data_IF_046829691672
#
_entry.id   IF_046829691672
#
_cell.length_a   1.000
_cell.length_b   1.000
_cell.length_c   1.000
_cell.angle_alpha   90.00
_cell.angle_beta   90.00
_cell.angle_gamma   90.00
#
_symmetry.space_group_name_H-M   'P 1'
#
loop_
_entity.id
_entity.type
_entity.pdbx_description
1 polymer ?
#
# COMPACT_ATOMS: atom_id res chain seq x y z
N UNK A 1 44.07 1.01 36.28
CA UNK A 1 43.18 1.91 35.31
C UNK A 1 43.09 0.77 34.46
N UNK A 2 42.03 0.14 34.22
CA UNK A 2 42.12 -0.80 33.11
C UNK A 2 40.92 -1.21 33.05
N UNK A 3 39.59 -0.58 32.77
CA UNK A 3 37.80 -1.11 32.59
C UNK A 3 37.41 0.02 31.20
N UNK A 4 38.01 0.78 31.03
CA UNK A 4 37.29 1.90 29.83
C UNK A 4 37.31 1.26 28.38
N UNK A 5 38.06 0.60 27.71
CA UNK A 5 38.71 0.28 26.43
C UNK A 5 37.80 -0.86 26.09
N UNK A 6 37.24 -1.71 26.94
CA UNK A 6 36.42 -2.80 26.33
C UNK A 6 34.94 -2.91 26.18
N UNK A 7 34.55 -1.89 26.71
CA UNK A 7 33.07 -1.47 26.47
C UNK A 7 32.59 -0.99 24.63
N UNK A 8 33.79 -0.66 24.44
CA UNK A 8 33.30 0.06 23.10
C UNK A 8 33.24 -1.00 21.83
N UNK A 9 34.09 -1.71 21.85
CA UNK A 9 34.58 -2.51 20.60
C UNK A 9 33.28 -3.63 20.66
N UNK A 10 32.61 -3.94 21.66
CA UNK A 10 30.98 -4.72 22.13
C UNK A 10 30.01 -4.30 21.54
N UNK A 11 29.66 -3.01 21.92
CA UNK A 11 28.41 -2.10 21.46
C UNK A 11 28.69 -2.07 19.88
N UNK A 12 30.09 -1.51 19.32
CA UNK A 12 30.64 -1.48 17.85
C UNK A 12 29.43 -2.66 16.93
N UNK A 13 30.13 -3.71 17.85
CA UNK A 13 29.82 -4.90 16.65
C UNK A 13 28.81 -5.50 16.73
N UNK A 14 27.90 -5.06 17.75
CA UNK A 14 26.44 -5.41 17.77
C UNK A 14 25.71 -4.50 17.04
N UNK A 15 25.99 -3.86 17.02
CA UNK A 15 25.35 -2.43 15.99
C UNK A 15 25.32 -3.18 14.41
N UNK A 16 26.91 -3.16 13.96
CA UNK A 16 27.26 -4.22 12.71
C UNK A 16 26.43 -5.28 12.43
N UNK A 17 26.43 -6.26 13.45
CA UNK A 17 25.54 -7.22 13.27
C UNK A 17 23.91 -7.33 13.16
N UNK A 18 23.47 -6.39 13.96
CA UNK A 18 21.80 -5.94 13.63
C UNK A 18 21.41 -5.43 12.34
N UNK A 19 22.46 -4.10 12.24
CA UNK A 19 22.26 -3.38 11.00
C UNK A 19 22.10 -4.35 9.93
N UNK A 20 23.03 -5.50 9.95
CA UNK A 20 23.43 -6.36 8.48
C UNK A 20 22.39 -7.44 8.36
N UNK A 21 21.97 -7.98 9.76
CA UNK A 21 20.47 -9.07 9.61
C UNK A 21 19.14 -8.13 9.24
N UNK A 22 19.19 -7.04 9.60
CA UNK A 22 17.76 -5.87 9.14
C UNK A 22 17.63 -5.99 7.90
N UNK A 23 18.85 -5.70 7.22
CA UNK A 23 19.49 -5.53 5.99
C UNK A 23 18.79 -6.51 4.87
N UNK A 24 19.21 -8.13 5.22
CA UNK A 24 19.41 -8.83 5.01
C UNK A 24 17.63 -9.61 4.75
N UNK A 25 16.98 -9.16 6.08
CA UNK A 25 15.82 -9.50 6.47
C UNK A 25 14.43 -9.04 5.50
N UNK A 26 15.40 -7.81 5.44
CA UNK A 26 14.39 -6.74 4.49
C UNK A 26 14.67 -6.96 2.60
N UNK A 27 16.01 -7.64 2.20
CA UNK A 27 15.78 -8.20 1.15
C UNK A 27 15.63 -9.11 0.87
N UNK A 28 15.59 -9.91 1.43
CA UNK A 28 14.70 -11.54 1.54
C UNK A 28 13.13 -11.37 1.74
N UNK A 29 12.77 -10.57 2.52
CA UNK A 29 11.26 -9.89 2.32
C UNK A 29 10.83 -9.44 1.22
N UNK A 30 11.51 -8.63 0.55
CA UNK A 30 11.47 -7.83 -0.57
C UNK A 30 11.05 -8.79 -1.92
N UNK A 31 12.21 -9.83 -1.97
CA UNK A 31 12.17 -10.72 -3.12
C UNK A 31 10.76 -11.84 -2.76
N UNK A 32 10.79 -12.55 -1.91
CA UNK A 32 9.09 -13.06 -1.17
C UNK A 32 8.09 -12.80 -1.13
N UNK A 33 7.81 -11.35 -1.05
CA UNK A 33 6.53 -11.28 -0.70
C UNK A 33 5.74 -10.64 -2.09
N UNK A 34 6.16 -10.54 -3.08
CA UNK A 34 5.90 -10.32 -4.56
C UNK A 34 5.72 -9.57 -4.96
N UNK A 35 6.64 -9.05 -6.30
CA UNK A 35 6.08 -7.81 -7.09
C UNK A 35 4.83 -7.29 -7.52
N UNK A 36 4.31 -6.52 -6.29
CA UNK A 36 3.39 -6.26 -5.84
C UNK A 36 2.72 -5.29 -7.21
N UNK A 37 2.16 -5.04 -7.64
CA UNK A 37 1.59 -4.00 -9.07
C UNK A 37 0.72 -2.93 -8.60
N UNK A 38 0.88 -1.62 -8.24
CA UNK A 38 -0.57 -0.83 -7.94
C UNK A 38 -1.61 -1.04 -9.24
N UNK A 39 -2.54 -0.68 -8.48
CA UNK A 39 -3.96 -0.83 -9.37
C UNK A 39 -5.19 -0.10 -8.78
N UNK A 40 -5.21 0.65 -9.67
CA UNK A 40 -6.15 1.64 -9.50
C UNK A 40 -7.91 1.28 -9.06
N UNK A 41 -8.16 1.87 -8.12
CA UNK A 41 -9.39 1.71 -7.77
C UNK A 41 -10.67 1.86 -8.45
N UNK A 42 -11.70 1.60 -7.88
CA UNK A 42 -13.38 1.85 -8.41
C UNK A 42 -13.52 3.07 -7.77
N UNK A 43 -14.58 3.97 -8.48
CA UNK A 43 -14.62 5.08 -7.85
C UNK A 43 -16.33 5.00 -7.85
N UNK A 44 -16.99 5.43 -7.13
CA UNK A 44 -16.48 6.16 -5.48
C UNK A 44 -16.13 4.88 -4.68
N UNK A 45 -15.19 5.50 -3.68
CA UNK A 45 -15.09 4.49 -2.38
C UNK A 45 -16.14 5.07 -1.50
N UNK A 46 -16.08 3.86 -0.18
CA UNK A 46 -17.23 4.08 0.66
C UNK A 46 -16.32 4.33 1.83
N UNK A 47 -16.94 5.58 2.71
CA UNK A 47 -16.24 5.71 3.77
C UNK A 47 -16.94 5.63 5.11
N UNK A 48 -16.19 5.14 5.97
CA UNK A 48 -17.34 5.08 7.67
C UNK A 48 -16.21 5.62 8.44
N UNK A 49 -16.28 6.87 9.16
CA UNK A 49 -14.97 7.33 9.70
C UNK A 49 -13.48 6.93 9.38
N UNK A 50 -13.27 5.98 9.80
CA UNK A 50 -11.75 5.81 9.96
C UNK A 50 -11.72 4.46 8.95
N UNK A 51 -12.47 4.01 8.49
CA UNK A 51 -12.91 2.78 7.55
C UNK A 51 -12.84 3.30 6.07
N UNK A 52 -12.15 2.70 5.18
CA UNK A 52 -12.63 3.45 3.83
C UNK A 52 -13.15 1.83 3.16
N UNK A 53 -13.59 1.91 2.59
CA UNK A 53 -13.89 0.14 1.74
C UNK A 53 -13.86 1.07 0.10
N UNK A 54 -12.98 -0.22 -0.48
CA UNK A 54 -12.43 0.29 -1.81
C UNK A 54 -12.96 -1.30 -2.27
N UNK A 55 -13.58 -0.69 -3.53
CA UNK A 55 -13.54 -1.64 -4.75
C UNK A 55 -12.40 -1.73 -5.75
N UNK A 56 -11.67 -2.33 -6.32
CA UNK A 56 -11.29 -2.74 -7.71
C UNK A 56 -11.36 -3.58 -8.26
N UNK A 57 -10.75 -3.52 -9.76
CA UNK A 57 -10.89 -4.44 -10.78
C UNK A 57 -9.15 -5.17 -11.12
N UNK A 58 -9.22 -6.82 -10.66
CA UNK A 58 -7.71 -7.16 -10.31
C UNK A 58 -7.99 -8.90 -11.43
N UNK A 59 -6.82 -9.15 -11.29
CA UNK A 59 -6.69 -10.35 -11.64
C UNK A 59 -7.76 -11.77 -11.37
N UNK A 60 -8.63 -12.29 -11.79
CA UNK A 60 -8.66 -13.73 -11.22
C UNK A 60 -7.53 -14.45 -10.88
N UNK A 61 -6.14 -14.93 -10.88
CA UNK A 61 -5.28 -15.04 -10.94
C UNK A 61 -4.76 -14.83 -9.65
N UNK A 62 -4.90 -13.66 -8.76
CA UNK A 62 -4.56 -12.81 -7.92
C UNK A 62 -4.03 -13.83 -6.27
N UNK A 63 -3.22 -13.80 -6.16
CA UNK A 63 -2.59 -14.31 -4.95
C UNK A 63 -3.00 -13.44 -3.54
N UNK A 64 -3.06 -12.50 -3.39
CA UNK A 64 -3.96 -11.24 -2.65
C UNK A 64 -3.55 -9.85 -2.86
N UNK A 65 -4.07 -9.09 -2.22
CA UNK A 65 -3.77 -7.56 -2.48
C UNK A 65 -3.79 -7.38 -1.04
N UNK A 66 -2.92 -6.13 -1.27
CA UNK A 66 -2.97 -5.15 0.55
C UNK A 66 -3.00 -3.54 -0.43
N UNK A 67 -3.27 -3.06 0.73
CA UNK A 67 -3.27 -1.80 0.30
C UNK A 67 -2.12 -0.49 1.13
N UNK A 68 -1.46 0.14 0.57
CA UNK A 68 -0.32 1.24 0.86
C UNK A 68 -1.09 2.27 1.18
N UNK A 69 -1.11 3.19 2.62
CA UNK A 69 -1.49 4.20 2.84
C UNK A 69 -0.42 5.09 3.30
N UNK A 70 -0.93 6.79 2.64
CA UNK A 70 -0.23 7.92 3.35
C UNK A 70 -0.68 8.68 3.88
N UNK A 71 -0.65 8.82 5.11
CA UNK A 71 -1.52 10.00 5.46
C UNK A 71 -0.81 11.20 5.89
N UNK A 72 -1.22 12.37 5.27
CA UNK A 72 -1.73 13.75 5.52
C UNK A 72 -2.34 14.52 6.38
N UNK A 73 -2.38 15.44 7.06
CA UNK A 73 -3.09 16.44 7.23
C UNK A 73 -4.14 17.07 6.83
N UNK A 74 -4.11 17.40 4.90
CA UNK A 74 -5.29 17.85 4.17
C UNK A 74 -5.48 16.25 3.34
N UNK A 75 -4.74 14.92 3.06
CA UNK A 75 -4.91 14.05 2.36
C UNK A 75 -4.64 12.67 2.69
N UNK A 76 -5.43 11.68 2.09
CA UNK A 76 -5.14 10.12 2.25
C UNK A 76 -5.07 10.00 0.94
N UNK A 77 -3.54 9.45 0.92
CA UNK A 77 -3.75 8.33 -0.55
C UNK A 77 -3.22 6.99 -0.34
N UNK A 78 -4.66 6.14 -1.12
CA UNK A 78 -4.33 4.84 -0.92
C UNK A 78 -3.90 4.11 -2.01
N UNK A 79 -3.28 3.19 -2.28
CA UNK A 79 -2.38 2.72 -3.32
C UNK A 79 -3.17 1.01 -3.21
N UNK A 80 -4.11 0.29 -3.77
CA UNK A 80 -3.83 -0.80 -3.84
C UNK A 80 -2.90 -1.42 -4.85
N UNK A 81 -2.34 -2.58 -3.99
CA UNK A 81 -1.82 -3.41 -5.03
C UNK A 81 -1.85 -4.52 -5.10
N UNK A 82 -2.06 -5.56 -6.17
CA UNK A 82 -2.35 -6.69 -6.75
C UNK A 82 -0.93 -7.83 -6.38
N UNK A 83 -0.86 -9.02 -5.84
CA UNK A 83 0.18 -10.06 -5.88
C UNK A 83 -0.56 -11.00 -7.03
N UNK A 84 0.12 -11.48 -7.93
CA UNK A 84 -0.27 -12.56 -8.81
C UNK A 84 0.99 -13.33 -9.31
N UNK A 85 1.11 -14.65 -8.70
CA UNK A 85 1.37 -15.13 -8.73
C UNK A 85 1.82 -16.73 -9.76
N UNK A 86 0.82 -16.33 -10.73
CA UNK A 86 0.47 -17.55 -11.44
C UNK A 86 1.10 -17.26 -12.96
N UNK A 87 1.84 -18.69 -13.48
CA UNK A 87 2.56 -18.55 -14.56
C UNK A 87 1.87 -18.05 -15.93
N UNK A 88 0.72 -18.37 -15.91
CA UNK A 88 -0.73 -18.54 -16.73
C UNK A 88 -2.16 -18.06 -16.04
N UNK A 89 -2.30 -16.97 -16.46
CA UNK A 89 -3.60 -16.45 -15.95
C UNK A 89 -4.84 -16.19 -17.28
N UNK A 90 -5.70 -16.55 -17.35
CA UNK A 90 -6.87 -15.99 -18.10
C UNK A 90 -7.03 -14.19 -18.06
N UNK A 91 -6.99 -13.42 -18.91
CA UNK A 91 -6.75 -11.89 -19.07
C UNK A 91 -8.81 -11.57 -18.43
N UNK A 92 -8.96 -11.92 -17.21
CA UNK A 92 -10.30 -11.63 -17.08
C UNK A 92 -10.52 -10.95 -15.69
N UNK A 93 -10.94 -9.30 -15.79
CA UNK A 93 -11.01 -8.49 -14.80
C UNK A 93 -11.75 -9.03 -13.72
N UNK A 94 -11.42 -9.19 -12.07
CA UNK A 94 -12.31 -9.48 -11.71
C UNK A 94 -12.95 -8.36 -10.25
N UNK A 95 -13.93 -7.92 -9.41
CA UNK A 95 -14.18 -6.99 -8.39
C UNK A 95 -14.25 -7.71 -7.39
N UNK A 96 -13.44 -6.91 -6.74
CA UNK A 96 -13.05 -7.00 -5.22
C UNK A 96 -13.06 -5.58 -4.15
N UNK A 97 -13.33 -6.35 -2.98
CA UNK A 97 -13.15 -5.36 -2.11
C UNK A 97 -12.17 -5.40 -0.99
N UNK A 98 -11.54 -4.24 -0.58
CA UNK A 98 -10.39 -3.81 0.41
C UNK A 98 -10.92 -3.36 1.26
N UNK A 99 -10.86 -3.46 2.69
CA UNK A 99 -10.96 -2.75 3.55
C UNK A 99 -9.91 -1.79 4.16
N UNK A 100 -10.14 -0.50 4.25
CA UNK A 100 -8.48 0.17 4.95
C UNK A 100 -8.80 0.83 6.09
N UNK A 101 -8.44 0.56 7.44
CA UNK A 101 -8.28 1.40 8.48
C UNK A 101 -7.45 2.50 8.73
N UNK A 102 -7.82 3.65 8.58
CA UNK A 102 -6.86 4.54 8.83
C UNK A 102 -6.64 5.18 10.06
N UNK A 103 -5.14 6.25 10.34
CA UNK A 103 -4.91 6.07 11.56
C UNK A 103 -5.91 7.10 12.65
N UNK A 104 -6.50 8.32 11.30
CA UNK A 104 -7.69 8.89 12.23
C UNK A 104 -8.81 8.89 10.91
N UNK A 105 -9.81 9.58 11.51
CA UNK A 105 -10.85 9.82 10.43
C UNK A 105 -11.11 10.29 9.13
N UNK A 106 -11.63 9.91 8.26
CA UNK A 106 -11.10 10.56 6.93
C UNK A 106 -11.74 12.28 6.82
N UNK A 107 -12.60 12.23 7.41
CA UNK A 107 -13.24 13.68 7.73
C UNK A 107 -13.35 14.54 6.25
N UNK A 108 -12.78 16.12 6.20
CA UNK A 108 -12.51 16.88 5.12
C UNK A 108 -11.08 16.64 4.55
N UNK A 109 -10.25 15.52 4.72
CA UNK A 109 -9.60 15.26 3.59
C UNK A 109 -10.09 14.42 2.44
N UNK A 110 -8.74 15.01 1.18
CA UNK A 110 -9.12 14.74 0.11
C UNK A 110 -8.41 12.81 0.13
N UNK A 111 -9.58 12.12 -0.30
CA UNK A 111 -8.89 10.64 -0.95
C UNK A 111 -8.42 10.64 -1.74
N UNK A 112 -7.52 10.05 -2.24
CA UNK A 112 -6.98 9.77 -3.58
C UNK A 112 -6.15 8.56 -4.03
N UNK A 113 -6.53 8.16 -5.10
CA UNK A 113 -6.03 6.64 -6.00
C UNK A 113 -4.56 7.02 -6.15
N UNK A 114 -3.55 6.53 -5.44
CA UNK A 114 -2.36 6.35 -5.45
C UNK A 114 -1.42 5.83 -6.98
N UNK A 115 -2.25 4.77 -7.49
CA UNK A 115 -2.25 4.16 -8.52
C UNK A 115 -2.14 5.08 -10.03
N UNK A 116 -3.64 5.95 -9.73
CA UNK A 116 -3.60 6.98 -10.72
C UNK A 116 -2.72 8.19 -10.53
N UNK A 117 -2.11 8.42 -9.57
CA UNK A 117 -0.97 9.39 -9.61
C UNK A 117 0.16 8.84 -10.65
N UNK A 118 0.29 7.43 -11.18
CA UNK A 118 1.18 6.95 -11.68
C UNK A 118 1.46 6.76 -12.82
N UNK A 119 2.33 7.92 -14.00
CA UNK A 119 2.32 7.96 -15.35
C UNK A 119 1.71 6.46 -16.11
N UNK A 120 2.46 5.54 -15.86
CA UNK A 120 1.95 3.97 -16.19
C UNK A 120 0.16 3.59 -15.86
N UNK A 121 -0.36 4.23 -15.49
CA UNK A 121 -1.77 4.15 -15.09
C UNK A 121 -2.89 5.21 -15.25
N UNK A 122 -2.71 6.43 -15.41
CA UNK A 122 -3.03 7.27 -15.78
C UNK A 122 -4.26 7.28 -16.98
N UNK A 123 -4.02 6.46 -17.49
CA UNK A 123 -4.60 6.39 -18.86
C UNK A 123 -5.78 5.29 -18.59
N UNK A 124 -6.03 4.80 -17.43
CA UNK A 124 -7.16 3.85 -17.07
C UNK A 124 -8.49 4.56 -16.71
N UNK A 125 -9.27 3.87 -17.26
CA UNK A 125 -10.75 5.18 -17.28
C UNK A 125 -11.06 5.28 -16.25
N UNK A 126 -10.64 4.86 -14.91
CA UNK A 126 -11.03 5.23 -13.40
C UNK A 126 -10.26 6.15 -12.76
N UNK A 127 -9.27 6.64 -13.41
CA UNK A 127 -8.04 7.98 -13.20
C UNK A 127 -8.82 8.76 -14.02
N UNK A 128 -9.96 9.04 -14.38
CA UNK A 128 -9.88 10.46 -14.82
C UNK A 128 -10.86 11.26 -14.09
N UNK A 129 -10.41 12.91 -14.40
CA UNK A 129 -10.39 14.13 -13.80
C UNK A 129 -11.66 14.28 -12.74
N UNK A 130 -12.63 13.79 -13.38
CA UNK A 130 -14.34 14.01 -13.10
C UNK A 130 -14.98 13.07 -11.91
N UNK A 131 -14.08 12.10 -11.91
CA UNK A 131 -13.98 10.60 -10.58
C UNK A 131 -14.75 11.07 -9.16
N UNK A 132 -15.03 11.63 -9.02
CA UNK A 132 -15.51 11.62 -7.47
C UNK A 132 -14.88 10.13 -6.46
N UNK A 133 -14.14 10.68 -5.50
CA UNK A 133 -12.98 9.36 -4.99
C UNK A 133 -14.07 9.11 -3.71
N UNK A 134 -15.00 9.59 -3.27
CA UNK A 134 -15.73 9.56 -1.87
C UNK A 134 -17.47 9.58 -2.48
N UNK A 135 -18.55 8.60 -1.78
CA UNK A 135 -19.76 9.06 -1.94
C UNK A 135 -20.20 9.89 -1.01
N UNK A 136 -21.00 10.88 -1.34
CA UNK A 136 -21.56 11.83 -0.55
C UNK A 136 -22.19 10.85 0.72
N UNK A 137 -21.97 10.95 1.69
CA UNK A 137 -23.22 9.62 3.16
C UNK A 137 -24.94 10.26 2.90
N UNK A 138 -25.72 10.34 2.12
CA UNK A 138 -26.85 10.39 1.93
C UNK A 138 -27.47 9.85 3.41
N UNK A 139 -27.73 10.92 3.94
CA UNK A 139 -28.99 11.05 5.03
C UNK A 139 -30.39 10.65 4.90
#
# INVERSE_FOLDING_TARGET
MSTMAQRGAVTWRLILATASAIGVVSVTAWYFFGQSEPTPWNKPARVDGAVVQLTYTGSECRDGARADVDEDPKRVTITVRETVRAMSCSDVGVSYDIHVRLDAPLGDRELVDGACQMPKYAHYIVCGQNKTTVEPISR
#
